data_IF_411128761151
#
_entry.id   IF_411128761151
#
_cell.length_a   1.000
_cell.length_b   1.000
_cell.length_c   1.000
_cell.angle_alpha   90.00
_cell.angle_beta   90.00
_cell.angle_gamma   90.00
#
_symmetry.space_group_name_H-M   'P 1'
#
loop_
_entity.id
_entity.type
_entity.pdbx_description
1 polymer ?
#
# COMPACT_ATOMS: atom_id res chain seq x y z
N UNK A 1 11.65 -19.86 -43.86
CA UNK A 1 10.89 -20.31 -43.05
C UNK A 1 10.35 -19.86 -42.53
N UNK A 2 8.99 -19.09 -42.97
CA UNK A 2 8.19 -18.44 -42.03
C UNK A 2 7.25 -19.24 -41.79
N UNK A 3 6.54 -19.15 -40.46
CA UNK A 3 4.98 -19.72 -39.74
C UNK A 3 4.54 -18.70 -39.01
N UNK A 4 3.75 -18.93 -39.16
CA UNK A 4 1.97 -18.83 -38.70
C UNK A 4 1.94 -17.41 -37.58
N UNK A 5 1.21 -16.29 -37.34
CA UNK A 5 -0.55 -16.60 -37.54
C UNK A 5 -0.94 -15.53 -37.52
N UNK A 6 -2.27 -15.40 -38.08
CA UNK A 6 -3.06 -14.52 -37.74
C UNK A 6 -3.80 -14.30 -36.30
N UNK A 7 -5.07 -13.60 -36.39
CA UNK A 7 -6.34 -13.13 -36.89
C UNK A 7 -6.50 -12.11 -37.05
N UNK A 8 -7.38 -11.08 -38.07
CA UNK A 8 -8.00 -10.13 -38.86
C UNK A 8 -9.16 -9.59 -37.77
N UNK A 9 -9.73 -8.72 -38.48
CA UNK A 9 -10.86 -7.68 -38.04
C UNK A 9 -12.02 -7.83 -38.44
N UNK A 10 -12.97 -7.00 -37.38
CA UNK A 10 -14.37 -7.21 -37.45
C UNK A 10 -14.97 -6.55 -39.00
N UNK A 11 -15.99 -7.21 -39.02
CA UNK A 11 -16.66 -6.89 -40.51
C UNK A 11 -18.31 -6.65 -39.94
N UNK A 12 -19.08 -5.51 -40.00
CA UNK A 12 -20.34 -4.98 -39.90
C UNK A 12 -20.87 -6.07 -41.06
N UNK A 13 -22.14 -6.51 -40.87
CA UNK A 13 -22.95 -6.71 -41.86
C UNK A 13 -24.50 -5.85 -41.81
N UNK A 14 -24.56 -5.64 -43.24
CA UNK A 14 -25.83 -4.33 -44.20
C UNK A 14 -27.13 -5.66 -43.80
N UNK A 15 -28.78 -4.72 -43.23
CA UNK A 15 -29.30 -5.63 -43.74
C UNK A 15 -29.72 -4.93 -44.61
N UNK A 16 -30.54 -6.17 -45.53
CA UNK A 16 -31.32 -5.54 -46.79
C UNK A 16 -32.73 -7.09 -46.72
N UNK A 17 -34.04 -6.55 -46.50
CA UNK A 17 -35.11 -6.72 -46.88
C UNK A 17 -35.65 -8.67 -47.48
N UNK A 18 -36.51 -8.89 -47.24
CA UNK A 18 -37.43 -9.78 -47.62
C UNK A 18 -38.61 -9.72 -47.46
N UNK A 19 -39.46 -9.50 -48.64
CA UNK A 19 -40.81 -9.39 -48.35
C UNK A 19 -41.54 -10.38 -48.02
N UNK A 20 -42.68 -10.86 -47.60
CA UNK A 20 -44.34 -10.83 -48.20
C UNK A 20 -45.59 -11.28 -47.44
N UNK A 21 -46.66 -10.97 -48.08
CA UNK A 21 -47.81 -11.21 -47.33
C UNK A 21 -48.39 -12.58 -47.09
N UNK A 22 -49.70 -12.42 -46.12
CA UNK A 22 -50.77 -13.35 -45.93
C UNK A 22 -50.31 -14.81 -45.29
N UNK A 23 -51.57 -14.60 -44.49
CA UNK A 23 -52.11 -15.51 -43.48
C UNK A 23 -52.59 -16.93 -44.12
N UNK A 24 -52.94 -18.19 -43.29
CA UNK A 24 -53.11 -18.08 -41.84
C UNK A 24 -52.22 -19.79 -41.26
N UNK A 25 -52.11 -19.53 -39.91
CA UNK A 25 -52.22 -21.37 -39.23
C UNK A 25 -51.17 -22.20 -38.98
N UNK A 26 -50.08 -21.99 -38.54
CA UNK A 26 -48.70 -22.61 -37.25
C UNK A 26 -48.85 -21.67 -35.84
N UNK A 27 -48.93 -22.47 -35.02
CA UNK A 27 -48.63 -22.33 -34.07
C UNK A 27 -47.12 -22.72 -33.67
N UNK A 28 -46.18 -21.71 -33.81
CA UNK A 28 -44.84 -21.92 -33.37
C UNK A 28 -44.63 -21.21 -31.95
N UNK A 29 -44.37 -21.79 -30.71
CA UNK A 29 -43.78 -21.40 -30.07
C UNK A 29 -42.51 -21.18 -30.42
N UNK A 30 -42.56 -19.30 -29.95
CA UNK A 30 -41.48 -18.62 -30.06
C UNK A 30 -41.09 -18.96 -28.54
N UNK A 31 -39.81 -20.00 -27.75
CA UNK A 31 -39.38 -19.56 -27.01
C UNK A 31 -38.77 -18.52 -26.94
N UNK A 32 -38.64 -17.57 -26.10
CA UNK A 32 -37.96 -16.50 -26.18
C UNK A 32 -36.75 -17.09 -24.97
N UNK A 33 -35.81 -17.40 -25.58
CA UNK A 33 -34.47 -17.54 -24.38
C UNK A 33 -34.28 -16.00 -24.34
N UNK A 34 -34.25 -15.51 -22.70
CA UNK A 34 -33.67 -14.26 -22.39
C UNK A 34 -32.53 -14.89 -21.75
N UNK A 35 -31.33 -14.35 -22.64
CA UNK A 35 -30.10 -14.14 -21.72
C UNK A 35 -29.88 -13.33 -20.78
N UNK A 36 -30.40 -13.86 -19.66
CA UNK A 36 -30.09 -13.04 -18.59
C UNK A 36 -28.38 -12.45 -18.36
N UNK A 37 -27.97 -11.47 -18.47
CA UNK A 37 -26.95 -10.64 -18.75
C UNK A 37 -26.06 -10.42 -17.11
N UNK A 38 -25.51 -11.73 -16.16
CA UNK A 38 -25.41 -10.92 -14.85
C UNK A 38 -24.41 -9.99 -15.39
N UNK A 39 -24.83 -9.14 -14.45
CA UNK A 39 -23.95 -7.86 -14.08
C UNK A 39 -23.23 -8.53 -12.54
N UNK A 40 -22.12 -9.25 -13.23
CA UNK A 40 -21.32 -9.29 -12.06
C UNK A 40 -20.77 -7.81 -11.52
N UNK A 41 -21.45 -7.27 -10.46
CA UNK A 41 -20.67 -6.35 -9.52
C UNK A 41 -19.10 -6.64 -9.31
N UNK A 42 -18.43 -5.29 -10.10
CA UNK A 42 -16.77 -5.64 -9.72
C UNK A 42 -16.71 -5.04 -8.30
N UNK A 43 -16.78 -6.47 -7.06
CA UNK A 43 -16.27 -5.99 -6.41
C UNK A 43 -15.00 -4.78 -6.09
N UNK A 44 -15.35 -3.66 -5.54
CA UNK A 44 -14.04 -2.93 -5.65
C UNK A 44 -12.74 -3.81 -4.57
N UNK A 45 -11.53 -3.80 -4.97
CA UNK A 45 -11.02 -4.48 -3.72
C UNK A 45 -10.53 -4.29 -2.51
N UNK A 46 -10.49 -5.30 -1.75
CA UNK A 46 -10.82 -4.93 -0.33
C UNK A 46 -9.65 -3.74 0.20
N UNK A 47 -9.77 -2.80 0.95
CA UNK A 47 -8.89 -1.94 1.19
C UNK A 47 -7.64 -2.67 2.21
N UNK A 48 -6.98 -3.21 1.89
CA UNK A 48 -5.58 -3.26 2.74
C UNK A 48 -5.29 -2.45 4.12
N UNK A 49 -5.28 -3.05 5.27
CA UNK A 49 -5.08 -1.88 6.37
C UNK A 49 -3.71 -2.86 7.18
N UNK A 50 -2.53 -2.42 7.41
CA UNK A 50 -1.54 -3.09 8.24
C UNK A 50 -0.63 -1.72 9.07
N UNK A 51 -0.10 -2.97 10.21
CA UNK A 51 0.80 -2.25 10.71
C UNK A 51 2.41 -2.51 10.29
N UNK A 52 3.25 -1.76 10.24
CA UNK A 52 4.67 -2.13 9.94
C UNK A 52 5.36 -2.59 11.38
N UNK A 53 5.94 -3.60 10.97
CA UNK A 53 7.19 -4.34 12.12
C UNK A 53 8.43 -4.02 11.73
N UNK A 54 9.55 -4.06 12.36
CA UNK A 54 11.00 -4.38 11.84
C UNK A 54 11.19 -5.99 11.18
N UNK A 55 12.03 -6.06 9.89
CA UNK A 55 12.04 -7.46 9.59
C UNK A 55 14.00 -7.41 9.20
N UNK A 56 14.39 -8.15 10.47
CA UNK A 56 15.79 -8.43 11.18
C UNK A 56 15.97 -10.14 11.52
N UNK A 57 15.71 -11.26 10.47
CA UNK A 57 15.53 -12.30 11.06
C UNK A 57 16.89 -12.58 11.87
N UNK A 58 16.51 -13.38 13.24
CA UNK A 58 17.34 -13.61 14.01
C UNK A 58 18.34 -12.12 14.53
N UNK A 59 17.89 -11.22 14.05
CA UNK A 59 18.06 -9.61 15.30
C UNK A 59 17.05 -9.33 16.32
N UNK A 60 18.16 -8.62 17.34
CA UNK A 60 17.69 -8.29 18.79
C UNK A 60 16.17 -7.04 17.85
N UNK A 61 16.49 -6.47 17.06
CA UNK A 61 14.91 -5.80 16.31
C UNK A 61 14.00 -6.23 15.53
N UNK A 62 14.15 -7.69 15.91
CA UNK A 62 13.18 -8.14 14.23
C UNK A 62 11.65 -8.27 15.43
N UNK A 63 10.69 -7.84 14.76
CA UNK A 63 9.35 -7.53 15.00
C UNK A 63 9.09 -6.21 15.74
N UNK A 64 10.10 -5.67 16.16
CA UNK A 64 9.72 -4.38 16.92
C UNK A 64 8.46 -3.81 15.74
N UNK A 65 7.52 -3.05 16.45
CA UNK A 65 6.67 -2.24 16.01
C UNK A 65 7.59 -0.76 15.35
N UNK A 66 6.83 -0.21 14.25
CA UNK A 66 7.13 0.94 13.24
C UNK A 66 6.14 2.01 13.74
N UNK A 67 6.38 3.21 14.48
CA UNK A 67 5.30 4.45 15.04
C UNK A 67 5.77 5.36 14.46
N UNK A 68 4.71 6.52 13.80
CA UNK A 68 4.99 7.26 13.91
C UNK A 68 5.19 8.59 14.73
N UNK A 69 5.85 9.80 14.71
CA UNK A 69 6.52 10.77 16.00
C UNK A 69 6.93 11.78 15.08
N UNK A 70 6.58 13.15 14.92
CA UNK A 70 7.00 14.23 14.89
C UNK A 70 7.62 14.07 13.36
N UNK A 71 6.64 13.69 12.58
CA UNK A 71 6.96 13.48 10.78
C UNK A 71 7.65 12.47 10.76
N UNK A 72 8.22 11.66 11.55
CA UNK A 72 9.09 10.75 11.07
C UNK A 72 8.66 8.99 11.72
N UNK A 73 9.15 8.22 11.30
CA UNK A 73 9.23 6.79 12.05
C UNK A 73 10.20 5.91 12.41
N UNK A 74 9.87 5.42 13.66
CA UNK A 74 10.77 5.16 14.60
C UNK A 74 10.45 3.41 15.17
N UNK A 75 11.16 2.86 15.45
CA UNK A 75 11.12 1.52 16.17
C UNK A 75 11.86 2.18 17.36
N UNK A 76 11.04 1.70 18.59
CA UNK A 76 11.28 1.73 20.41
C UNK A 76 10.83 2.13 21.09
N UNK A 77 9.73 3.38 20.28
CA UNK A 77 8.99 3.88 20.88
C UNK A 77 7.57 2.84 21.17
N UNK A 78 6.74 3.53 22.45
CA UNK A 78 5.89 2.60 22.66
C UNK A 78 4.77 2.84 21.82
N UNK A 79 4.18 4.09 21.39
CA UNK A 79 3.13 4.35 21.02
C UNK A 79 3.10 5.97 20.44
N UNK A 80 2.50 5.99 18.77
CA UNK A 80 2.36 6.92 17.69
C UNK A 80 2.07 8.29 18.36
N UNK A 81 2.94 9.72 17.90
CA UNK A 81 2.00 10.52 18.39
C UNK A 81 1.21 10.95 17.38
N UNK A 82 -0.19 11.18 18.27
CA UNK A 82 -1.36 11.44 16.99
C UNK A 82 -1.89 12.73 17.82
N UNK A 83 -2.58 13.55 16.64
CA UNK A 83 -3.23 14.68 16.96
C UNK A 83 -4.66 15.23 16.80
N UNK A 84 -6.02 15.66 17.13
CA UNK A 84 -6.85 16.31 16.63
C UNK A 84 -7.39 17.42 16.76
N UNK A 85 -7.74 18.17 15.76
CA UNK A 85 -8.34 19.41 15.98
C UNK A 85 -9.92 19.43 15.95
N UNK A 86 -10.53 19.93 16.71
CA UNK A 86 -11.65 20.37 16.99
C UNK A 86 -12.22 19.80 17.55
N UNK A 87 -14.18 20.18 18.33
CA UNK A 87 -14.58 19.40 19.22
C UNK A 87 -15.07 18.09 18.58
N UNK A 88 -15.43 17.44 17.71
CA UNK A 88 -15.47 16.62 17.34
C UNK A 88 -14.44 15.78 16.49
N UNK A 89 -13.93 15.07 16.96
CA UNK A 89 -12.93 13.80 17.73
C UNK A 89 -13.95 12.49 17.79
N UNK A 90 -13.57 11.71 17.02
CA UNK A 90 -13.81 10.55 17.32
C UNK A 90 -12.84 9.55 17.61
N UNK A 91 -11.64 9.90 17.39
CA UNK A 91 -10.73 8.90 18.23
C UNK A 91 -9.96 10.07 19.15
N UNK A 92 -9.66 9.67 19.80
CA UNK A 92 -8.95 10.85 20.77
C UNK A 92 -7.08 10.89 20.31
N UNK A 93 -7.00 12.52 20.82
CA UNK A 93 -5.41 12.19 20.75
C UNK A 93 -4.86 11.54 21.68
N UNK A 94 -3.78 11.01 20.83
CA UNK A 94 -2.46 10.17 21.85
C UNK A 94 -3.52 9.04 21.86
N UNK A 95 -4.78 8.07 21.28
CA UNK A 95 -5.06 6.95 21.68
C UNK A 95 -4.91 5.77 20.64
N UNK A 96 -3.91 6.21 19.83
CA UNK A 96 -3.40 5.08 18.95
C UNK A 96 -2.51 3.86 19.12
N UNK A 97 -2.58 3.05 19.49
CA UNK A 97 -2.19 2.28 19.56
C UNK A 97 -0.45 1.44 18.98
N UNK A 98 -0.81 1.72 17.77
CA UNK A 98 0.01 1.54 16.81
C UNK A 98 0.04 2.57 15.38
N UNK A 99 0.87 2.83 14.23
CA UNK A 99 0.55 3.28 13.55
C UNK A 99 0.18 2.37 12.18
N UNK A 100 -1.20 2.41 11.69
CA UNK A 100 -1.57 1.70 10.71
C UNK A 100 -1.40 2.84 8.95
N UNK A 101 -1.52 2.03 8.79
CA UNK A 101 -1.09 2.04 7.13
C UNK A 101 -2.19 1.49 6.29
N UNK A 102 -2.62 2.14 4.77
CA UNK A 102 -3.12 1.52 3.88
C UNK A 102 -3.22 1.28 2.40
N UNK A 103 -3.22 -0.12 1.81
CA UNK A 103 -2.95 -0.13 0.68
C UNK A 103 -1.96 -0.26 0.19
N UNK A 104 -0.61 0.32 0.30
CA UNK A 104 0.58 0.57 0.60
C UNK A 104 1.16 0.75 1.77
N UNK A 105 2.72 1.12 2.11
CA UNK A 105 3.46 1.96 2.82
C UNK A 105 3.01 3.71 2.41
N UNK A 106 2.51 3.87 1.60
CA UNK A 106 2.57 5.11 0.73
C UNK A 106 1.61 6.45 1.62
N UNK A 107 0.97 5.55 2.48
CA UNK A 107 -0.49 5.96 2.56
C UNK A 107 -0.96 5.67 4.59
N UNK A 108 -1.33 6.63 5.42
CA UNK A 108 -1.76 6.42 6.81
C UNK A 108 -2.75 6.30 6.69
N UNK A 109 -3.60 5.66 7.48
CA UNK A 109 -4.66 5.20 7.41
C UNK A 109 -5.82 5.56 8.61
N UNK A 110 -5.59 7.12 8.81
CA UNK A 110 -5.86 8.28 9.00
C UNK A 110 -7.37 9.04 9.09
N UNK A 111 -8.72 9.41 9.56
CA UNK A 111 -9.80 10.32 9.31
C UNK A 111 -9.72 11.48 8.78
N UNK A 112 -8.38 12.31 9.11
CA UNK A 112 -8.46 13.48 8.86
C UNK A 112 -8.67 13.78 6.96
N UNK A 113 -9.46 14.75 6.63
CA UNK A 113 -9.58 14.99 5.36
C UNK A 113 -8.20 15.05 4.51
N UNK A 114 -8.43 14.70 3.68
CA UNK A 114 -7.05 15.05 2.52
C UNK A 114 -6.03 13.66 2.74
N UNK A 115 -5.82 12.92 4.27
CA UNK A 115 -5.42 12.24 4.82
C UNK A 115 -3.89 12.52 4.91
N UNK A 116 -2.95 11.42 5.04
CA UNK A 116 -1.73 11.70 5.45
C UNK A 116 -0.40 10.70 4.06
N UNK A 117 0.28 11.19 3.60
CA UNK A 117 0.76 10.15 2.54
C UNK A 117 2.62 10.34 3.23
N UNK A 118 3.23 9.33 3.02
CA UNK A 118 4.35 8.68 3.43
C UNK A 118 5.70 8.97 2.77
N UNK A 119 6.42 9.23 2.66
CA UNK A 119 7.84 10.09 1.47
C UNK A 119 8.91 9.76 2.25
N UNK A 120 9.95 9.77 1.01
CA UNK A 120 11.37 9.78 1.73
C UNK A 120 12.16 11.15 1.24
N UNK A 121 12.53 11.12 2.51
CA UNK A 121 13.14 13.17 2.03
C UNK A 121 14.70 12.37 1.52
N UNK A 122 15.58 13.42 0.71
CA UNK A 122 16.33 13.40 0.04
C UNK A 122 17.57 12.62 0.67
N UNK A 123 17.61 13.00 1.79
CA UNK A 123 18.60 12.20 2.37
C UNK A 123 18.27 10.86 3.52
N UNK A 124 17.17 10.39 3.15
CA UNK A 124 16.67 8.77 3.70
C UNK A 124 15.84 9.16 4.51
N UNK A 125 15.66 9.88 5.04
CA UNK A 125 14.88 9.81 6.44
C UNK A 125 13.05 9.79 6.01
N UNK A 126 12.41 8.41 6.50
CA UNK A 126 10.83 8.25 5.85
C UNK A 126 10.51 9.24 6.74
N UNK A 127 9.36 9.61 5.97
CA UNK A 127 8.98 11.12 6.72
C UNK A 127 6.93 11.02 6.10
N UNK A 128 6.09 11.54 6.76
CA UNK A 128 5.15 11.63 6.62
C UNK A 128 4.25 13.17 6.43
N UNK A 129 3.64 13.29 5.69
CA UNK A 129 3.24 14.71 5.63
C UNK A 129 2.16 15.40 6.68
N UNK A 130 1.96 16.59 7.02
CA UNK A 130 1.00 17.33 7.84
C UNK A 130 -0.40 16.88 7.38
N UNK A 131 -1.32 17.32 7.89
CA UNK A 131 -2.75 16.78 7.52
C UNK A 131 -2.90 17.65 6.34
N UNK A 132 -4.04 17.51 5.38
CA UNK A 132 -3.81 18.43 3.83
C UNK A 132 -2.49 18.96 3.19
N UNK A 133 -1.58 18.43 3.47
CA UNK A 133 -0.23 19.02 3.22
C UNK A 133 0.21 17.89 1.87
N UNK A 134 1.11 18.51 0.72
CA UNK A 134 1.32 17.80 -0.06
C UNK A 134 3.33 17.09 0.32
N UNK A 135 3.30 16.24 0.02
CA UNK A 135 5.19 15.60 0.31
C UNK A 135 6.01 16.83 -0.76
N UNK A 136 7.08 17.00 0.42
CA UNK A 136 7.64 18.36 -0.65
C UNK A 136 8.29 17.65 -2.27
N UNK A 137 8.42 18.88 -2.67
CA UNK A 137 9.10 17.94 -4.15
C UNK A 137 10.21 17.14 -3.98
N UNK A 138 10.91 17.73 -3.27
CA UNK A 138 12.13 17.01 -3.71
C UNK A 138 12.07 14.95 -2.62
N UNK A 139 10.82 15.36 -2.24
CA UNK A 139 10.48 13.99 -1.42
C UNK A 139 9.95 12.87 -1.96
N UNK A 140 10.55 11.60 -2.13
CA UNK A 140 9.69 10.53 -2.93
C UNK A 140 8.95 9.96 -2.89
N UNK A 141 7.96 9.20 -2.96
CA UNK A 141 7.13 8.24 -2.46
C UNK A 141 6.48 7.10 -3.44
N UNK A 142 6.35 5.95 -2.41
CA UNK A 142 6.27 4.47 -3.69
C UNK A 142 7.81 3.87 -3.51
N UNK A 143 7.58 2.65 -4.33
CA UNK A 143 8.71 1.87 -4.86
C UNK A 143 9.08 1.07 -3.78
N UNK A 144 7.99 0.57 -2.88
CA UNK A 144 7.96 -0.22 -1.87
C UNK A 144 7.40 -1.48 -3.07
N UNK A 145 8.54 -2.48 -2.60
CA UNK A 145 8.42 -4.26 -3.26
C UNK A 145 8.51 -5.56 -2.36
N UNK A 146 7.56 -6.03 -2.77
CA UNK A 146 7.14 -7.44 -1.87
C UNK A 146 8.36 -8.19 -2.25
N UNK A 147 9.36 -8.50 -1.59
CA UNK A 147 10.38 -9.38 -1.63
C UNK A 147 9.75 -10.73 -0.38
N UNK A 148 9.96 -11.91 -1.36
CA UNK A 148 9.86 -13.35 -0.35
C UNK A 148 11.62 -12.94 -0.18
N UNK A 149 11.78 -13.46 1.24
CA UNK A 149 12.97 -13.53 1.60
C UNK A 149 13.04 -15.64 1.85
N UNK A 150 14.13 -15.81 2.50
CA UNK A 150 13.59 -17.82 2.85
C UNK A 150 14.87 -17.42 4.03
N UNK A 151 14.47 -17.90 5.20
CA UNK A 151 15.35 -17.78 6.91
C UNK A 151 16.42 -19.31 5.93
N UNK A 152 17.29 -19.25 7.11
CA UNK A 152 18.19 -20.52 7.07
C UNK A 152 17.43 -21.86 7.23
N UNK A 153 16.23 -22.16 7.23
CA UNK A 153 15.48 -23.01 7.52
C UNK A 153 14.00 -23.17 6.42
N UNK A 154 14.34 -22.42 5.40
CA UNK A 154 13.50 -22.17 4.55
C UNK A 154 11.92 -21.84 4.63
N UNK A 155 11.91 -21.45 6.09
CA UNK A 155 10.42 -20.16 6.33
C UNK A 155 10.59 -19.25 4.73
N UNK A 156 9.41 -18.99 4.20
CA UNK A 156 9.28 -17.57 3.61
C UNK A 156 9.12 -16.50 4.28
N UNK A 157 9.91 -15.75 4.00
CA UNK A 157 9.65 -14.29 5.01
C UNK A 157 8.81 -12.99 3.79
N UNK A 158 7.88 -12.25 3.92
CA UNK A 158 7.26 -11.55 3.32
C UNK A 158 7.26 -10.27 3.79
N UNK A 159 8.33 -9.83 3.13
CA UNK A 159 8.67 -7.83 3.30
C UNK A 159 8.54 -7.02 2.05
N UNK A 160 8.19 -5.85 2.59
CA UNK A 160 8.07 -4.61 2.09
C UNK A 160 9.47 -4.27 2.39
N UNK A 161 10.30 -4.00 1.30
CA UNK A 161 11.59 -3.51 1.07
C UNK A 161 11.24 -2.34 0.29
N UNK A 162 11.96 -0.63 -0.07
CA UNK A 162 12.34 -0.13 -0.58
C UNK A 162 13.38 0.02 -1.02
N UNK A 163 12.75 0.34 -2.69
CA UNK A 163 13.47 -0.12 -3.85
C UNK A 163 14.58 -0.85 -4.80
N UNK A 164 14.25 -2.12 -5.70
CA UNK A 164 14.81 -2.87 -6.20
C UNK A 164 15.88 -1.80 -7.12
N UNK A 165 17.35 -2.13 -6.98
CA UNK A 165 18.19 -2.36 -7.95
C UNK A 165 19.50 -2.88 -7.53
N UNK A 166 19.99 -4.05 -8.04
CA UNK A 166 21.00 -4.85 -7.92
C UNK A 166 22.39 -4.72 -7.18
N UNK A 167 23.02 -3.57 -7.46
CA UNK A 167 24.16 -2.90 -7.80
C UNK A 167 24.78 -2.52 -6.70
N UNK A 168 24.27 -1.41 -5.84
CA UNK A 168 25.03 -1.11 -4.79
C UNK A 168 24.39 -0.08 -3.83
N UNK A 169 24.05 -1.02 -2.44
CA UNK A 169 23.58 0.06 -1.37
C UNK A 169 22.14 0.45 -0.83
N UNK A 170 21.12 -0.50 -1.35
CA UNK A 170 19.46 0.12 -1.63
C UNK A 170 19.02 -0.95 -0.13
N UNK A 171 18.44 -0.59 0.77
CA UNK A 171 17.63 -1.04 1.63
C UNK A 171 17.16 0.23 2.73
N UNK A 172 16.39 -0.51 4.08
CA UNK A 172 16.34 0.21 5.14
C UNK A 172 17.14 0.24 5.84
N UNK A 173 17.58 1.37 6.57
CA UNK A 173 18.10 1.19 8.08
C UNK A 173 17.24 2.18 8.88
N UNK A 174 17.93 1.52 10.35
CA UNK A 174 17.87 2.40 11.55
C UNK A 174 18.88 2.94 12.13
N UNK A 175 18.48 4.57 12.58
CA UNK A 175 19.34 4.95 12.83
C UNK A 175 19.72 5.31 14.42
N UNK A 176 20.76 5.92 15.18
CA UNK A 176 19.95 6.71 15.97
C UNK A 176 19.42 7.57 16.12
N UNK A 177 18.61 8.35 16.78
CA UNK A 177 17.93 9.22 17.17
C UNK A 177 18.00 10.23 18.39
N UNK A 178 17.47 11.49 18.36
CA UNK A 178 17.50 12.40 19.54
C UNK A 178 16.45 11.74 20.36
N UNK A 179 15.63 10.36 20.39
CA UNK A 179 14.51 9.92 21.04
C UNK A 179 15.43 8.90 22.25
N UNK A 180 15.27 8.84 23.51
CA UNK A 180 16.18 7.74 23.88
C UNK A 180 15.75 6.17 23.45
N UNK A 181 16.73 5.36 23.51
CA UNK A 181 16.10 4.13 23.03
C UNK A 181 15.13 3.47 21.73
N UNK A 182 15.53 5.23 20.99
CA UNK A 182 14.45 4.66 19.50
C UNK A 182 14.86 5.10 18.53
N UNK A 183 15.17 4.42 17.50
CA UNK A 183 15.90 4.47 15.85
C UNK A 183 14.65 4.83 15.14
N UNK A 184 15.68 5.85 14.41
CA UNK A 184 14.53 6.60 13.48
C UNK A 184 14.20 5.56 12.14
N UNK A 185 13.85 5.65 10.89
CA UNK A 185 13.65 5.18 9.72
C UNK A 185 14.43 5.56 8.88
N UNK A 186 14.79 5.52 7.64
CA UNK A 186 16.07 5.92 7.06
C UNK A 186 15.72 4.55 5.89
N UNK A 187 15.70 5.32 4.60
CA UNK A 187 15.29 4.45 3.86
C UNK A 187 16.83 5.16 2.67
N UNK A 188 17.64 4.38 1.99
CA UNK A 188 18.73 4.26 1.36
C UNK A 188 19.03 4.89 0.38
N UNK A 189 18.74 6.07 0.18
CA UNK A 189 18.91 7.35 -1.23
C UNK A 189 20.29 7.50 -1.21
N UNK A 190 20.39 8.39 -3.06
CA UNK A 190 21.90 8.38 -3.00
C UNK A 190 22.25 9.16 -2.17
N UNK A 191 22.00 10.31 -1.57
CA UNK A 191 21.70 11.16 -0.71
C UNK A 191 22.13 10.60 1.12
N UNK A 192 22.06 9.00 1.26
CA UNK A 192 22.01 8.80 2.23
C UNK A 192 23.50 8.84 3.00
N UNK A 193 24.13 9.03 3.73
CA UNK A 193 25.49 9.28 4.10
C UNK A 193 26.23 8.94 5.40
N UNK A 194 24.75 8.36 6.14
CA UNK A 194 25.08 7.59 7.75
C UNK A 194 25.71 6.22 7.85
N UNK A 195 26.68 5.83 8.60
CA UNK A 195 27.44 5.24 8.85
C UNK A 195 27.15 4.45 9.80
N UNK A 196 26.41 5.19 11.12
CA UNK A 196 26.10 4.87 12.50
C UNK A 196 24.72 4.27 12.22
N UNK A 197 24.40 3.69 11.51
CA UNK A 197 22.85 2.85 11.50
C UNK A 197 22.93 1.49 11.11
N UNK A 198 21.64 0.51 11.94
CA UNK A 198 22.18 -0.59 11.42
C UNK A 198 20.58 -0.79 10.31
N UNK A 199 21.25 -1.58 9.30
CA UNK A 199 21.12 -2.57 8.38
C UNK A 199 19.80 -3.14 8.34
N UNK A 200 18.82 -3.37 8.03
CA UNK A 200 17.84 -4.59 7.79
C UNK A 200 17.38 -4.85 6.38
N UNK A 201 16.49 -5.78 6.40
CA UNK A 201 15.95 -6.44 5.12
C UNK A 201 15.16 -5.65 4.94
N UNK A 202 14.01 -5.15 5.92
CA UNK A 202 12.95 -4.21 5.52
C UNK A 202 11.68 -4.72 6.56
N UNK A 203 10.47 -4.06 6.37
CA UNK A 203 9.57 -4.35 7.18
C UNK A 203 8.43 -5.79 7.19
N UNK A 204 8.25 -6.16 8.10
CA UNK A 204 6.92 -7.20 7.98
C UNK A 204 5.55 -6.29 7.97
N UNK A 205 4.78 -6.66 6.98
CA UNK A 205 3.11 -6.31 7.00
C UNK A 205 2.32 -6.93 7.74
N UNK A 206 1.83 -6.18 8.89
CA UNK A 206 1.18 -7.50 9.99
C UNK A 206 0.10 -6.61 9.81
N UNK A 207 -1.73 -7.54 9.15
CA UNK A 207 -2.55 -7.17 9.04
C UNK A 207 -3.15 -6.63 10.07
N UNK A 208 -4.32 -5.39 9.99
CA UNK A 208 -4.59 -4.62 11.32
C UNK A 208 -6.09 -5.19 10.92
N UNK A 209 -6.49 -5.71 12.50
CA UNK A 209 -7.89 -6.26 12.58
C UNK A 209 -8.83 -5.42 13.74
N UNK A 210 -8.65 -3.96 13.68
CA UNK A 210 -9.48 -3.39 14.51
C UNK A 210 -9.95 -2.58 13.50
N UNK A 211 -12.00 -2.42 13.93
CA UNK A 211 -12.62 -1.22 13.14
C UNK A 211 -11.89 -0.34 13.58
N UNK A 212 -12.01 0.54 11.74
CA UNK A 212 -11.94 1.81 12.32
C UNK A 212 -10.59 2.69 12.02
N UNK A 213 -10.15 4.01 11.67
CA UNK A 213 -8.42 4.40 11.32
C UNK A 213 -7.89 4.11 12.61
N UNK A 214 -7.13 4.15 12.12
CA UNK A 214 -5.93 4.26 13.52
C UNK A 214 -5.36 5.47 14.54
N UNK A 215 -5.77 6.78 13.75
CA UNK A 215 -5.97 8.17 14.37
C UNK A 215 -6.64 8.76 13.55
N UNK A 216 -7.32 9.83 14.19
CA UNK A 216 -7.69 11.47 13.72
C UNK A 216 -6.66 11.73 12.52
N UNK A 217 -4.93 12.19 12.91
CA UNK A 217 -3.67 12.22 12.34
C UNK A 217 -2.91 12.05 13.40
N UNK A 218 -2.08 11.31 12.11
CA UNK A 218 -0.61 11.35 13.19
C UNK A 218 0.21 12.59 12.98
N UNK A 219 0.90 13.05 14.34
CA UNK A 219 1.68 14.61 14.84
C UNK A 219 3.06 13.86 14.70
#
# INVERSE_FOLDING_TARGET
MLLHSHPHPFHLFTLSQIYNTASPKMFINVLLLATTASLASAQAPAKKVFTLAVSQPNGDLDGKPINAFEKYFYTGIAEPKTFCVGSDCPIPANSAPMTVFTNTPDFLYVQVPGGQQTFVEPQGPLAFTEANTNKPENGVQGGWVNATYFDRQGTPLYELQAWDKPESGRGVALCPSAIPDALQVFVKTPGFSRADCTDILGFKAIPWVEDGFGAWAYA
#
